data_IF_687100028716
#
_entry.id   IF_687100028716
#
_cell.length_a   1.000
_cell.length_b   1.000
_cell.length_c   1.000
_cell.angle_alpha   90.00
_cell.angle_beta   90.00
_cell.angle_gamma   90.00
#
_symmetry.space_group_name_H-M   'P 1'
#
loop_
_entity.id
_entity.type
_entity.pdbx_description
1 polymer ?
#
# COMPACT_ATOMS: atom_id res chain seq x y z
N UNK A 1 13.50 20.64 4.49
CA UNK A 1 12.54 20.54 5.26
C UNK A 1 11.76 19.48 5.33
N UNK A 2 11.10 18.87 5.94
CA UNK A 2 9.92 17.86 5.81
C UNK A 2 9.72 17.22 4.42
N UNK A 3 8.74 18.30 3.88
CA UNK A 3 8.16 18.84 2.59
C UNK A 3 9.49 18.64 1.44
N UNK A 4 10.51 19.24 1.62
CA UNK A 4 11.77 18.96 0.68
C UNK A 4 11.92 17.08 0.47
N UNK A 5 11.85 16.58 1.74
CA UNK A 5 12.04 14.83 1.35
C UNK A 5 10.61 14.65 0.41
N UNK A 6 9.53 14.94 1.01
CA UNK A 6 8.44 14.35 0.74
C UNK A 6 8.70 14.35 -0.77
N UNK A 7 8.80 15.95 -1.43
CA UNK A 7 9.03 16.43 -2.97
C UNK A 7 10.43 14.99 -3.43
N UNK A 8 11.59 15.22 -3.03
CA UNK A 8 12.56 13.91 -3.17
C UNK A 8 11.78 12.81 -3.63
N UNK A 9 11.16 12.40 -2.84
CA UNK A 9 10.77 11.09 -2.54
C UNK A 9 9.17 10.61 -3.95
N UNK A 10 8.41 11.78 -3.97
CA UNK A 10 7.92 11.68 -5.12
C UNK A 10 8.27 11.50 -5.85
N UNK A 11 9.20 12.35 -5.97
CA UNK A 11 9.87 11.95 -7.86
C UNK A 11 10.80 11.00 -7.77
N UNK A 12 11.64 10.44 -6.67
CA UNK A 12 11.89 9.06 -7.72
C UNK A 12 10.95 8.01 -7.16
N UNK A 13 9.58 8.11 -6.73
CA UNK A 13 8.85 6.98 -7.02
C UNK A 13 7.91 7.35 -7.97
N UNK A 14 8.11 8.37 -8.63
CA UNK A 14 6.79 8.50 -9.76
C UNK A 14 6.77 7.67 -10.79
N UNK A 15 7.97 7.45 -11.79
CA UNK A 15 7.72 5.73 -12.24
C UNK A 15 7.70 4.83 -11.73
N UNK A 16 7.55 4.22 -11.20
CA UNK A 16 7.29 3.15 -10.46
C UNK A 16 5.76 3.21 -10.31
N UNK A 17 5.26 4.12 -9.30
CA UNK A 17 3.89 4.27 -9.44
C UNK A 17 3.22 4.15 -10.48
N UNK A 18 3.97 4.65 -11.43
CA UNK A 18 2.91 5.00 -13.10
C UNK A 18 2.48 4.02 -13.48
N UNK A 19 3.73 2.72 -13.54
CA UNK A 19 3.96 1.70 -13.78
C UNK A 19 2.54 0.80 -13.38
N UNK A 20 1.69 1.25 -12.49
CA UNK A 20 0.58 0.67 -11.95
C UNK A 20 -0.92 1.68 -11.86
N UNK A 21 -0.87 2.43 -12.80
CA UNK A 21 -1.60 3.34 -13.28
C UNK A 21 -1.69 4.29 -12.22
N UNK A 22 -1.39 4.73 -11.40
CA UNK A 22 -1.12 5.65 -10.20
C UNK A 22 -0.41 7.47 -10.48
N UNK A 23 -1.52 8.30 -10.66
CA UNK A 23 -0.68 9.20 -10.96
C UNK A 23 0.12 10.09 -9.27
N UNK A 24 0.83 9.96 -9.02
CA UNK A 24 1.34 10.66 -7.56
C UNK A 24 1.05 12.02 -7.52
N UNK A 25 1.04 13.22 -8.33
CA UNK A 25 0.64 14.22 -7.95
C UNK A 25 -0.90 14.40 -7.61
N UNK A 26 -1.56 13.44 -8.38
CA UNK A 26 -3.13 13.70 -7.64
C UNK A 26 -3.58 12.71 -6.50
N UNK A 27 -2.77 12.32 -5.97
CA UNK A 27 -2.62 11.67 -4.60
C UNK A 27 -2.72 12.40 -3.46
N UNK A 28 -4.03 12.41 -3.02
CA UNK A 28 -3.58 13.40 -1.43
C UNK A 28 -3.11 12.15 0.05
N UNK A 29 -2.85 13.27 0.49
CA UNK A 29 -1.96 12.21 1.93
C UNK A 29 -3.54 11.91 2.51
N UNK A 30 -3.08 11.08 3.37
CA UNK A 30 -3.90 10.65 4.17
C UNK A 30 -4.08 10.99 5.49
N UNK A 31 -5.02 11.57 6.57
CA UNK A 31 -4.89 12.35 8.30
C UNK A 31 -5.31 10.81 8.93
N UNK A 32 -5.70 10.03 8.17
CA UNK A 32 -6.32 8.34 9.27
C UNK A 32 -5.09 7.33 9.04
N UNK A 33 -3.96 7.35 8.60
CA UNK A 33 -2.79 6.34 8.69
C UNK A 33 -2.83 5.87 9.84
N UNK A 34 -2.87 4.60 10.34
CA UNK A 34 -2.31 3.71 11.64
C UNK A 34 -1.23 3.74 11.43
N UNK A 35 0.27 4.71 12.33
CA UNK A 35 1.29 4.14 12.42
C UNK A 35 2.05 2.71 12.66
N UNK A 36 0.97 2.16 13.89
CA UNK A 36 1.25 0.86 14.52
C UNK A 36 0.85 -0.29 13.58
N UNK A 37 0.17 -0.24 12.39
CA UNK A 37 -0.46 -0.80 11.82
C UNK A 37 0.06 -0.57 10.55
N UNK A 38 0.72 0.07 9.97
CA UNK A 38 1.31 0.55 8.82
C UNK A 38 0.37 0.48 7.24
N UNK A 39 -1.31 1.00 8.06
CA UNK A 39 -2.24 1.07 6.81
C UNK A 39 -2.99 2.24 7.38
N UNK A 40 -4.10 2.92 6.29
CA UNK A 40 -4.93 3.52 6.43
C UNK A 40 -6.27 3.04 6.83
N UNK A 41 -7.38 3.49 7.75
CA UNK A 41 -8.77 2.67 8.09
C UNK A 41 -9.18 2.22 6.79
N UNK A 42 -9.74 1.18 7.22
CA UNK A 42 -10.28 0.36 5.59
C UNK A 42 -9.54 -0.15 4.59
N UNK A 43 -8.11 -0.67 5.15
CA UNK A 43 -7.10 -1.11 4.47
C UNK A 43 -7.54 -2.47 5.18
N UNK A 44 -7.90 -3.93 4.25
CA UNK A 44 -7.37 -5.22 4.92
C UNK A 44 -5.96 -5.49 5.52
N UNK A 45 -6.03 -6.27 6.12
CA UNK A 45 -4.27 -6.57 6.44
C UNK A 45 -4.47 -8.03 6.09
N UNK A 46 -3.16 -8.07 5.79
CA UNK A 46 -2.31 -9.37 4.94
C UNK A 46 -3.52 -10.76 5.12
N UNK A 47 -3.31 -10.74 6.65
CA UNK A 47 -4.24 -11.98 7.05
C UNK A 47 -5.85 -12.03 5.94
N UNK A 48 -6.49 -10.72 6.32
CA UNK A 48 -7.94 -10.95 5.56
C UNK A 48 -7.20 -10.60 3.93
N UNK A 49 -6.22 -10.53 3.90
CA UNK A 49 -5.87 -10.40 1.42
C UNK A 49 -6.09 -12.04 1.67
N UNK A 50 -4.90 -12.24 2.30
CA UNK A 50 -4.58 -14.01 2.17
C UNK A 50 -5.89 -15.18 2.19
N UNK A 51 -6.64 -14.89 3.20
CA UNK A 51 -8.03 -15.39 3.23
C UNK A 51 -8.92 -15.26 2.10
N UNK A 52 -8.95 -14.04 1.88
CA UNK A 52 -9.46 -13.64 0.63
C UNK A 52 -9.34 -14.25 -0.90
N UNK A 53 -8.05 -14.27 -1.35
CA UNK A 53 -7.16 -14.87 -2.11
C UNK A 53 -7.03 -16.18 -1.99
N UNK A 54 -7.85 -17.13 -1.05
CA UNK A 54 -7.36 -18.53 -0.81
C UNK A 54 -6.21 -19.34 -0.38
N UNK A 55 -4.92 -18.31 -0.19
CA UNK A 55 -3.79 -18.68 0.32
C UNK A 55 -3.73 -20.01 1.23
N UNK A 56 -4.50 -19.74 2.16
CA UNK A 56 -3.97 -20.23 3.35
C UNK A 56 -5.29 -21.83 2.57
N UNK A 57 -6.14 -21.34 2.64
CA UNK A 57 -6.67 -22.99 1.83
C UNK A 57 -6.21 -23.79 0.56
N UNK A 58 -5.51 -23.17 -0.37
CA UNK A 58 -4.58 -23.72 -1.42
C UNK A 58 -3.25 -24.95 -0.01
N UNK A 59 -2.01 -24.16 0.81
CA UNK A 59 -1.96 -24.33 1.59
C UNK A 59 -2.31 -25.73 2.28
N UNK A 60 -3.41 -25.77 2.36
CA UNK A 60 -4.29 -27.15 3.37
C UNK A 60 -4.17 -28.39 1.97
N UNK A 61 -4.37 -28.29 0.82
CA UNK A 61 -4.16 -29.10 -0.65
C UNK A 61 -3.26 -29.52 -0.72
N UNK A 62 -2.42 -29.19 -0.28
CA UNK A 62 -0.55 -30.26 -1.03
C UNK A 62 -0.77 -31.53 -0.24
N UNK A 63 -0.90 -32.62 -1.00
CA UNK A 63 -0.82 -34.23 -0.71
C UNK A 63 0.97 -33.90 -0.63
#
# INVERSE_FOLDING_TARGET
SAEDRLALYRDEVREVVALVGVDIDTVLGTSVWDEVRGRAVGRPDEEACERARGDRNRALLVE
#
